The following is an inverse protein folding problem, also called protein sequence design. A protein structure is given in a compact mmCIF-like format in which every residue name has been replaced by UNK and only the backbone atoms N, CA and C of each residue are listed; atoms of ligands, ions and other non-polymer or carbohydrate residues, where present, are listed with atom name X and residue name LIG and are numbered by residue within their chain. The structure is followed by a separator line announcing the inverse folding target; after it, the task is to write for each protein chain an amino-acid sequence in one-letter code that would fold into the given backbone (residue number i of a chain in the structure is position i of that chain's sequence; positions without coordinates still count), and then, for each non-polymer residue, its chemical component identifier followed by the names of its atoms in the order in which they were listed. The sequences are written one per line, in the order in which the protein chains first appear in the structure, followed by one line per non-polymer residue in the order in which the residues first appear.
data_IF_932749341552
#
_entry.id   IF_932749341552
#
_cell.length_a   1.000
_cell.length_b   1.000
_cell.length_c   1.000
_cell.angle_alpha   90.00
_cell.angle_beta   90.00
_cell.angle_gamma   90.00
#
_symmetry.space_group_name_H-M   'P 1'
#
loop_
_entity.id
_entity.type
_entity.pdbx_description
1 polymer ?
2 polymer ?
3 non-polymer ?
4 water ?
#
# COMPACT_ATOMS: atom_id res chain seq x y z
N UNK A 1 -17.42 -0.74 -11.53
CA UNK A 1 -18.30 -0.34 -10.37
C UNK A 1 -17.61 -0.23 -8.99
N UNK A 2 -16.37 -0.73 -8.85
CA UNK A 2 -15.60 -0.58 -7.62
C UNK A 2 -14.26 0.11 -7.87
N UNK A 3 -13.72 0.71 -6.83
CA UNK A 3 -12.34 1.21 -6.82
C UNK A 3 -11.65 0.35 -5.77
N UNK A 4 -10.56 -0.29 -6.17
CA UNK A 4 -9.86 -1.26 -5.35
C UNK A 4 -8.56 -0.68 -4.84
N UNK A 5 -8.27 -0.92 -3.58
CA UNK A 5 -7.01 -0.50 -2.98
C UNK A 5 -6.60 -1.46 -1.91
N UNK A 6 -5.34 -1.39 -1.49
CA UNK A 6 -4.89 -2.24 -0.40
C UNK A 6 -3.95 -1.50 0.51
N UNK A 7 -3.61 -2.14 1.63
CA UNK A 7 -2.92 -1.53 2.76
C UNK A 7 -2.22 -2.64 3.53
N UNK A 8 -0.99 -2.41 3.96
CA UNK A 8 -0.36 -3.30 4.93
C UNK A 8 -0.03 -2.61 6.23
N UNK A 9 -0.10 -3.38 7.31
CA UNK A 9 0.09 -2.90 8.67
C UNK A 9 0.93 -3.90 9.44
N UNK A 10 2.13 -3.48 9.84
CA UNK A 10 3.02 -4.30 10.63
C UNK A 10 2.93 -3.91 12.11
N UNK A 11 2.52 -4.87 12.91
CA UNK A 11 2.53 -4.76 14.35
C UNK A 11 3.86 -5.34 14.83
N UNK A 12 4.77 -4.45 15.17
CA UNK A 12 6.08 -4.86 15.68
C UNK A 12 5.97 -5.41 17.08
N UNK A 13 6.87 -6.34 17.42
CA UNK A 13 6.99 -6.88 18.77
C UNK A 13 5.63 -7.39 19.27
N UNK A 14 5.01 -8.21 18.44
CA UNK A 14 3.66 -8.72 18.72
C UNK A 14 3.54 -9.41 20.07
N UNK A 15 4.55 -10.18 20.46
CA UNK A 15 4.54 -10.86 21.76
C UNK A 15 4.52 -9.91 22.96
N UNK A 16 4.86 -8.64 22.75
CA UNK A 16 4.81 -7.63 23.81
C UNK A 16 3.48 -6.93 23.90
N UNK A 17 2.56 -7.23 23.00
CA UNK A 17 1.19 -6.69 23.08
C UNK A 17 0.45 -7.42 24.19
N UNK A 18 0.02 -6.65 25.20
CA UNK A 18 -0.60 -7.21 26.41
C UNK A 18 -2.14 -7.16 26.41
N UNK A 19 -2.73 -6.80 25.27
CA UNK A 19 -4.17 -6.70 25.16
C UNK A 19 -4.81 -8.03 25.50
N UNK A 20 -5.82 -7.97 26.37
CA UNK A 20 -6.56 -9.13 26.82
C UNK A 20 -7.85 -9.22 26.01
N UNK A 21 -8.63 -10.25 26.31
CA UNK A 21 -9.93 -10.43 25.71
C UNK A 21 -10.74 -9.13 25.79
N UNK A 22 -11.31 -8.74 24.66
CA UNK A 22 -12.12 -7.54 24.55
C UNK A 22 -11.34 -6.26 24.23
N UNK A 23 -10.02 -6.30 24.35
CA UNK A 23 -9.18 -5.13 24.09
C UNK A 23 -8.73 -5.11 22.64
N UNK A 24 -8.29 -3.92 22.20
CA UNK A 24 -8.10 -3.65 20.79
C UNK A 24 -6.74 -3.03 20.49
N UNK A 25 -6.11 -3.46 19.40
CA UNK A 25 -4.94 -2.81 18.83
C UNK A 25 -5.46 -2.14 17.55
N UNK A 26 -5.23 -0.86 17.37
CA UNK A 26 -5.81 -0.10 16.25
C UNK A 26 -4.71 0.41 15.34
N UNK A 27 -4.93 0.35 14.04
CA UNK A 27 -3.97 0.88 13.08
C UNK A 27 -4.15 2.39 12.98
N UNK A 28 -3.17 3.04 12.36
CA UNK A 28 -3.37 4.39 11.87
C UNK A 28 -4.39 4.37 10.74
N UNK A 29 -4.93 5.53 10.42
CA UNK A 29 -5.83 5.62 9.29
C UNK A 29 -5.09 5.39 7.97
N UNK A 30 -5.85 4.90 7.00
CA UNK A 30 -5.37 4.72 5.64
C UNK A 30 -6.52 4.97 4.67
N UNK A 31 -6.19 5.03 3.39
CA UNK A 31 -7.15 5.34 2.39
C UNK A 31 -6.70 4.73 1.07
N UNK A 32 -7.48 4.95 0.02
CA UNK A 32 -7.16 4.43 -1.30
C UNK A 32 -6.07 5.17 -2.05
N UNK A 33 -5.74 6.37 -1.62
CA UNK A 33 -4.76 7.24 -2.29
C UNK A 33 -4.81 8.63 -1.69
N UNK A 34 -3.87 9.49 -2.04
CA UNK A 34 -3.84 10.82 -1.43
C UNK A 34 -5.09 11.65 -1.66
N UNK A 35 -5.80 11.44 -2.76
CA UNK A 35 -7.01 12.23 -3.04
C UNK A 35 -8.28 11.65 -2.44
N UNK A 36 -8.21 10.48 -1.82
CA UNK A 36 -9.36 9.81 -1.26
C UNK A 36 -9.84 10.61 -0.06
N UNK A 37 -11.15 10.84 0.02
CA UNK A 37 -11.75 11.53 1.17
C UNK A 37 -12.21 10.58 2.29
N UNK A 38 -12.24 9.28 2.02
CA UNK A 38 -12.53 8.30 3.06
C UNK A 38 -11.30 8.05 3.93
N UNK A 39 -11.56 7.71 5.18
CA UNK A 39 -10.52 7.23 6.08
C UNK A 39 -10.97 5.94 6.67
N UNK A 40 -10.07 4.95 6.68
CA UNK A 40 -10.31 3.63 7.24
C UNK A 40 -9.27 3.30 8.28
N UNK A 41 -9.56 2.36 9.17
CA UNK A 41 -8.51 1.72 9.95
C UNK A 41 -8.84 0.26 10.20
N UNK A 42 -7.83 -0.46 10.64
CA UNK A 42 -7.99 -1.83 11.07
C UNK A 42 -7.98 -1.88 12.59
N UNK A 43 -8.76 -2.81 13.14
CA UNK A 43 -8.78 -3.07 14.57
C UNK A 43 -8.62 -4.56 14.78
N UNK A 44 -7.70 -4.93 15.66
CA UNK A 44 -7.38 -6.33 15.95
C UNK A 44 -7.69 -6.57 17.42
N UNK A 45 -8.41 -7.66 17.69
CA UNK A 45 -8.56 -8.16 19.06
C UNK A 45 -7.71 -9.42 19.17
N UNK A 46 -6.50 -9.31 19.75
CA UNK A 46 -5.61 -10.47 19.69
C UNK A 46 -6.06 -11.68 20.50
N UNK A 47 -6.94 -11.45 21.49
CA UNK A 47 -7.53 -12.54 22.29
C UNK A 47 -9.04 -12.47 22.21
N UNK A 48 -9.54 -12.06 21.03
CA UNK A 48 -10.97 -12.06 20.77
C UNK A 48 -11.75 -11.00 21.52
N UNK A 49 -13.06 -11.15 21.51
CA UNK A 49 -13.99 -10.18 22.07
C UNK A 49 -14.67 -10.63 23.36
N UNK A 50 -14.81 -11.94 23.51
CA UNK A 50 -15.60 -12.52 24.60
C UNK A 50 -15.18 -13.97 24.76
N UNK A 51 -15.76 -14.66 25.74
CA UNK A 51 -15.34 -16.02 26.08
C UNK A 51 -15.39 -16.98 24.89
N UNK A 52 -16.43 -16.86 24.07
CA UNK A 52 -16.63 -17.77 22.94
C UNK A 52 -15.66 -17.51 21.77
N UNK A 53 -15.04 -16.34 21.76
CA UNK A 53 -14.04 -16.01 20.74
C UNK A 53 -12.62 -15.84 21.29
N UNK A 54 -12.38 -16.22 22.56
CA UNK A 54 -11.07 -15.94 23.17
C UNK A 54 -9.93 -16.74 22.54
N UNK A 55 -10.26 -17.82 21.83
CA UNK A 55 -9.28 -18.65 21.12
C UNK A 55 -8.95 -18.15 19.71
N UNK A 56 -9.49 -16.98 19.34
CA UNK A 56 -9.22 -16.38 18.06
C UNK A 56 -8.65 -15.00 18.16
N UNK A 57 -7.91 -14.61 17.13
CA UNK A 57 -7.63 -13.23 16.86
C UNK A 57 -8.73 -12.74 15.90
N UNK A 58 -9.35 -11.62 16.26
CA UNK A 58 -10.45 -11.03 15.50
C UNK A 58 -9.89 -9.83 14.75
N UNK A 59 -10.42 -9.57 13.54
CA UNK A 59 -9.91 -8.49 12.71
C UNK A 59 -11.07 -7.80 12.03
N UNK A 60 -11.08 -6.46 12.15
CA UNK A 60 -12.15 -5.62 11.62
C UNK A 60 -11.63 -4.45 10.82
N UNK A 61 -12.40 -4.10 9.80
CA UNK A 61 -12.21 -2.89 9.02
C UNK A 61 -13.22 -1.86 9.54
N UNK A 62 -12.72 -0.69 9.92
CA UNK A 62 -13.53 0.38 10.49
C UNK A 62 -13.52 1.56 9.53
N UNK A 63 -14.71 2.10 9.24
CA UNK A 63 -14.83 3.33 8.46
C UNK A 63 -14.75 4.49 9.43
N UNK A 64 -13.63 5.20 9.41
CA UNK A 64 -13.38 6.31 10.34
C UNK A 64 -14.09 7.59 9.90
N UNK A 65 -14.04 7.89 8.60
CA UNK A 65 -14.62 9.10 8.06
C UNK A 65 -15.17 8.84 6.67
N UNK A 66 -16.34 9.40 6.39
CA UNK A 66 -16.86 9.43 5.03
C UNK A 66 -17.76 10.66 4.85
N UNK A 67 -17.83 11.20 3.62
CA UNK A 67 -18.62 12.42 3.40
C UNK A 67 -20.13 12.25 3.47
N UNK A 68 -20.64 11.15 2.91
CA UNK A 68 -22.06 10.86 2.87
C UNK A 68 -22.44 9.87 3.97
N UNK A 69 -23.70 9.47 3.95
CA UNK A 69 -24.27 8.65 5.02
C UNK A 69 -23.75 7.22 5.06
N UNK A 70 -23.44 6.64 3.90
CA UNK A 70 -22.99 5.25 3.81
C UNK A 70 -21.93 5.04 2.72
N UNK A 71 -21.19 3.97 2.88
CA UNK A 71 -20.23 3.45 1.91
C UNK A 71 -20.44 1.94 1.90
N UNK A 72 -20.58 1.34 0.72
CA UNK A 72 -20.61 -0.10 0.58
C UNK A 72 -19.24 -0.59 0.12
N UNK A 73 -18.72 -1.63 0.77
CA UNK A 73 -17.40 -2.15 0.41
C UNK A 73 -17.32 -3.64 0.66
N UNK A 74 -16.61 -4.33 -0.23
CA UNK A 74 -16.15 -5.69 0.01
C UNK A 74 -14.72 -5.61 0.50
N UNK A 75 -14.26 -6.62 1.21
CA UNK A 75 -12.92 -6.59 1.78
C UNK A 75 -12.37 -7.98 2.00
N UNK A 76 -11.06 -8.04 2.10
CA UNK A 76 -10.31 -9.26 2.28
C UNK A 76 -9.12 -8.96 3.17
N UNK A 77 -8.86 -9.85 4.13
CA UNK A 77 -7.70 -9.72 5.00
C UNK A 77 -6.81 -10.95 4.88
N UNK A 78 -5.50 -10.73 4.94
CA UNK A 78 -4.56 -11.83 5.03
C UNK A 78 -3.40 -11.45 5.93
N UNK A 79 -2.59 -12.43 6.28
CA UNK A 79 -1.37 -12.24 7.03
C UNK A 79 -0.20 -12.45 6.07
N UNK A 80 0.79 -11.57 6.13
CA UNK A 80 1.95 -11.73 5.29
C UNK A 80 3.00 -12.54 6.01
N UNK A 81 3.64 -13.40 5.24
CA UNK A 81 4.78 -14.17 5.75
C UNK A 81 6.07 -13.37 5.70
N UNK A 82 7.19 -14.00 6.03
CA UNK A 82 8.49 -13.32 6.15
C UNK A 82 8.97 -12.71 4.85
N UNK A 83 8.52 -13.28 3.72
CA UNK A 83 8.80 -12.72 2.41
C UNK A 83 7.81 -11.63 1.95
N UNK A 84 6.86 -11.27 2.82
CA UNK A 84 5.82 -10.28 2.47
C UNK A 84 4.78 -10.77 1.48
N UNK A 85 4.57 -12.08 1.47
CA UNK A 85 3.62 -12.74 0.62
C UNK A 85 2.34 -13.09 1.40
N UNK A 86 1.21 -13.03 0.70
CA UNK A 86 -0.08 -13.34 1.31
C UNK A 86 -0.12 -14.78 1.66
N UNK A 87 -0.70 -15.04 2.80
CA UNK A 87 -0.97 -16.39 3.18
C UNK A 87 -2.47 -16.56 2.98
N UNK A 88 -3.14 -17.35 3.81
CA UNK A 88 -4.55 -17.53 3.65
C UNK A 88 -5.27 -16.21 3.88
N UNK A 89 -6.25 -16.00 3.11
CA UNK A 89 -7.06 -14.85 3.29
C UNK A 89 -8.42 -15.25 3.77
N UNK A 90 -9.14 -14.27 4.31
CA UNK A 90 -10.55 -14.38 4.57
C UNK A 90 -11.22 -13.18 3.91
N UNK A 91 -12.23 -13.45 3.10
CA UNK A 91 -12.84 -12.42 2.28
C UNK A 91 -14.34 -12.36 2.46
N UNK A 92 -14.89 -11.15 2.45
CA UNK A 92 -16.30 -10.97 2.66
C UNK A 92 -17.09 -11.56 1.48
N UNK A 93 -18.19 -12.22 1.78
CA UNK A 93 -18.98 -12.90 0.76
C UNK A 93 -19.82 -11.93 -0.08
N UNK A 94 -19.90 -10.68 0.36
CA UNK A 94 -20.59 -9.62 -0.37
C UNK A 94 -20.02 -8.28 0.10
N UNK A 95 -20.55 -7.19 -0.45
CA UNK A 95 -20.25 -5.87 0.09
C UNK A 95 -21.13 -5.65 1.32
N UNK A 96 -20.58 -4.93 2.30
CA UNK A 96 -21.27 -4.58 3.53
C UNK A 96 -21.45 -3.07 3.61
N UNK A 97 -22.54 -2.66 4.25
CA UNK A 97 -22.88 -1.26 4.41
C UNK A 97 -22.16 -0.68 5.61
N UNK A 98 -21.22 0.21 5.34
CA UNK A 98 -20.53 0.96 6.37
C UNK A 98 -21.17 2.35 6.49
N UNK A 99 -21.17 2.87 7.71
CA UNK A 99 -21.42 4.26 8.00
C UNK A 99 -20.26 4.73 8.86
N UNK A 100 -20.13 6.03 9.05
CA UNK A 100 -19.05 6.54 9.85
C UNK A 100 -19.09 5.93 11.25
N UNK A 101 -17.97 5.32 11.67
CA UNK A 101 -17.86 4.66 12.96
C UNK A 101 -18.25 3.19 13.02
N UNK A 102 -18.62 2.61 11.88
CA UNK A 102 -19.06 1.20 11.81
C UNK A 102 -17.92 0.35 11.33
N UNK A 103 -17.81 -0.83 11.93
CA UNK A 103 -16.89 -1.85 11.43
C UNK A 103 -17.61 -3.08 10.85
N UNK A 104 -16.85 -3.82 10.06
CA UNK A 104 -17.21 -5.15 9.59
C UNK A 104 -15.93 -5.95 9.53
N UNK A 105 -16.00 -7.24 9.80
CA UNK A 105 -14.81 -8.06 9.84
C UNK A 105 -15.14 -9.47 10.19
N UNK A 106 -14.15 -10.15 10.78
CA UNK A 106 -14.30 -11.56 11.13
C UNK A 106 -13.88 -11.77 12.56
N UNK A 107 -14.85 -12.09 13.40
CA UNK A 107 -14.58 -12.38 14.80
C UNK A 107 -13.64 -13.57 14.95
N UNK A 108 -13.77 -14.54 14.04
CA UNK A 108 -12.95 -15.74 14.05
C UNK A 108 -12.01 -15.73 12.84
N UNK A 109 -11.23 -14.66 12.71
CA UNK A 109 -10.31 -14.51 11.59
C UNK A 109 -9.25 -15.61 11.56
N UNK A 110 -8.61 -15.85 12.69
CA UNK A 110 -7.60 -16.91 12.77
C UNK A 110 -7.57 -17.44 14.18
N UNK A 111 -7.44 -18.76 14.32
CA UNK A 111 -7.22 -19.37 15.63
C UNK A 111 -5.89 -18.92 16.19
N UNK A 112 -5.86 -18.54 17.47
CA UNK A 112 -4.61 -18.19 18.13
C UNK A 112 -3.61 -19.34 18.11
N UNK A 113 -4.06 -20.58 18.30
CA UNK A 113 -3.09 -21.69 18.27
C UNK A 113 -2.42 -21.84 16.89
N UNK A 114 -3.15 -21.55 15.82
CA UNK A 114 -2.58 -21.54 14.47
C UNK A 114 -1.62 -20.36 14.28
N UNK A 115 -2.04 -19.18 14.69
CA UNK A 115 -1.21 -17.97 14.62
C UNK A 115 0.12 -18.13 15.34
N UNK A 116 0.06 -18.70 16.54
CA UNK A 116 1.23 -18.83 17.41
C UNK A 116 2.10 -20.04 17.12
N UNK A 117 1.63 -20.94 16.25
CA UNK A 117 2.38 -22.15 15.90
C UNK A 117 3.53 -21.76 14.98
N UNK A 118 4.75 -21.97 15.46
CA UNK A 118 5.95 -21.66 14.69
C UNK A 118 5.97 -22.32 13.30
N UNK A 119 5.31 -23.46 13.15
CA UNK A 119 5.21 -24.15 11.87
C UNK A 119 4.61 -23.30 10.75
N UNK A 120 3.73 -22.38 11.12
CA UNK A 120 2.99 -21.62 10.13
C UNK A 120 3.65 -20.33 9.66
N UNK A 121 4.70 -19.89 10.34
CA UNK A 121 5.47 -18.73 9.89
C UNK A 121 4.72 -17.41 9.80
N UNK A 122 3.73 -17.22 10.67
CA UNK A 122 2.90 -16.00 10.61
C UNK A 122 3.36 -14.87 11.52
N UNK A 123 4.33 -15.13 12.39
CA UNK A 123 4.89 -14.08 13.26
C UNK A 123 6.41 -13.99 13.10
N UNK A 124 6.88 -13.82 11.86
CA UNK A 124 8.34 -13.76 11.64
C UNK A 124 8.98 -12.57 12.35
N UNK A 125 10.09 -12.82 13.04
CA UNK A 125 10.77 -11.79 13.84
C UNK A 125 9.84 -11.06 14.81
N UNK A 126 8.87 -11.79 15.35
CA UNK A 126 7.88 -11.28 16.29
C UNK A 126 7.08 -10.09 15.73
N UNK A 127 6.74 -10.17 14.45
CA UNK A 127 5.91 -9.15 13.79
C UNK A 127 4.68 -9.80 13.23
N UNK A 128 3.53 -9.17 13.45
CA UNK A 128 2.30 -9.57 12.76
C UNK A 128 2.01 -8.53 11.70
N UNK A 129 2.08 -8.95 10.43
CA UNK A 129 1.80 -8.05 9.31
C UNK A 129 0.49 -8.44 8.67
N UNK A 130 -0.47 -7.51 8.73
CA UNK A 130 -1.80 -7.71 8.16
C UNK A 130 -1.90 -6.96 6.87
N UNK A 131 -2.59 -7.57 5.91
CA UNK A 131 -2.79 -7.01 4.59
C UNK A 131 -4.30 -6.93 4.37
N UNK A 132 -4.78 -5.78 3.95
CA UNK A 132 -6.20 -5.57 3.72
C UNK A 132 -6.40 -5.07 2.31
N UNK A 133 -7.27 -5.74 1.54
CA UNK A 133 -7.69 -5.25 0.24
C UNK A 133 -9.17 -4.88 0.34
N UNK A 134 -9.52 -3.71 -0.18
CA UNK A 134 -10.88 -3.20 -0.14
C UNK A 134 -11.35 -2.84 -1.55
N UNK A 135 -12.58 -3.21 -1.87
CA UNK A 135 -13.24 -2.79 -3.09
C UNK A 135 -14.44 -1.92 -2.70
N UNK A 136 -14.33 -0.62 -2.96
CA UNK A 136 -15.32 0.35 -2.54
C UNK A 136 -16.29 0.52 -3.68
N UNK A 137 -17.56 0.28 -3.41
CA UNK A 137 -18.61 0.49 -4.42
C UNK A 137 -18.71 2.01 -4.75
N UNK A 138 -18.59 2.36 -6.02
CA UNK A 138 -18.71 3.76 -6.45
C UNK A 138 -20.18 4.22 -6.51
N UNK A 139 -20.47 5.37 -5.92
CA UNK A 139 -21.83 5.89 -5.88
C UNK A 139 -22.12 6.63 -7.18
N UNK B 1 -3.03 -17.21 -3.64
CA UNK B 1 -3.28 -17.91 -2.36
C UNK B 1 -4.73 -18.30 -2.20
N UNK B 2 -5.01 -19.02 -1.13
CA UNK B 2 -6.38 -19.41 -0.79
C UNK B 2 -7.12 -18.24 -0.12
N UNK B 3 -8.37 -18.08 -0.50
CA UNK B 3 -9.24 -17.12 0.18
C UNK B 3 -10.48 -17.84 0.64
N UNK B 4 -10.74 -17.79 1.94
CA UNK B 4 -11.95 -18.41 2.51
C UNK B 4 -13.04 -17.34 2.46
N UNK B 5 -14.16 -17.65 1.79
CA UNK B 5 -15.21 -16.66 1.58
C UNK B 5 -16.25 -16.84 2.68
N UNK B 6 -16.51 -15.79 3.44
CA UNK B 6 -17.25 -15.88 4.71
C UNK B 6 -18.15 -14.68 4.88
N UNK B 7 -19.23 -14.87 5.63
CA UNK B 7 -20.02 -13.74 6.10
C UNK B 7 -19.24 -12.94 7.13
N UNK B 8 -19.33 -11.62 7.04
CA UNK B 8 -18.70 -10.72 8.00
C UNK B 8 -19.62 -10.50 9.19
N UNK B 9 -19.04 -10.04 10.28
CA UNK B 9 -19.80 -9.60 11.43
C UNK B 9 -19.32 -8.22 11.84
N UNK B 10 -20.12 -7.57 12.67
CA UNK B 10 -19.80 -6.25 13.18
C UNK B 10 -19.83 -6.27 14.69
N UNK B 11 -19.05 -5.40 15.29
CA UNK B 11 -19.02 -5.28 16.74
C UNK B 11 -20.13 -4.37 17.24
N UNK B 12 -20.93 -3.78 16.32
CA UNK B 12 -22.20 -3.09 16.63
C UNK B 12 -23.39 -3.57 15.76
N UNK C 2 0.19 -2.49 -22.82
CA UNK C 2 0.18 -2.97 -24.26
C UNK C 2 1.58 -2.80 -24.87
N UNK C 3 2.17 -1.65 -24.58
CA UNK C 3 3.62 -1.45 -24.74
C UNK C 3 4.16 -1.33 -23.33
N UNK C 4 5.13 -2.17 -23.00
CA UNK C 4 5.65 -2.26 -21.64
C UNK C 4 7.08 -1.81 -21.62
N UNK C 5 7.42 -1.03 -20.61
CA UNK C 5 8.82 -0.69 -20.38
C UNK C 5 9.11 -0.60 -18.91
N UNK C 6 10.38 -0.58 -18.56
CA UNK C 6 10.76 -0.29 -17.19
C UNK C 6 11.89 0.73 -17.16
N UNK C 7 12.05 1.36 -16.00
CA UNK C 7 13.16 2.25 -15.75
C UNK C 7 13.76 1.93 -14.40
N UNK C 8 15.05 1.61 -14.40
CA UNK C 8 15.74 1.40 -13.14
C UNK C 8 16.59 2.64 -12.90
N UNK C 9 16.31 3.29 -11.78
CA UNK C 9 16.99 4.50 -11.39
C UNK C 9 17.80 4.25 -10.14
N UNK C 10 19.11 4.28 -10.28
CA UNK C 10 20.02 4.15 -9.15
C UNK C 10 20.48 5.54 -8.76
N UNK C 11 20.11 5.94 -7.54
CA UNK C 11 20.52 7.19 -6.96
C UNK C 11 21.75 6.84 -6.13
N UNK C 12 22.92 7.13 -6.69
CA UNK C 12 24.17 6.85 -6.01
C UNK C 12 24.39 7.88 -4.93
N UNK C 13 25.09 7.48 -3.88
CA UNK C 13 25.43 8.37 -2.76
C UNK C 13 24.19 9.07 -2.23
N UNK C 14 23.17 8.28 -1.92
CA UNK C 14 21.89 8.80 -1.47
C UNK C 14 22.02 9.73 -0.25
N UNK C 15 22.94 9.38 0.63
CA UNK C 15 23.18 10.18 1.84
C UNK C 15 23.65 11.61 1.55
N UNK C 16 24.06 11.86 0.33
CA UNK C 16 24.53 13.19 -0.01
C UNK C 16 23.41 14.14 -0.30
N UNK C 17 22.25 13.60 -0.60
CA UNK C 17 21.08 14.38 -1.02
C UNK C 17 20.49 15.22 0.10
N UNK C 18 20.55 16.53 -0.08
CA UNK C 18 20.14 17.48 0.96
C UNK C 18 18.75 18.08 0.74
N UNK C 19 18.01 17.58 -0.25
CA UNK C 19 16.71 18.13 -0.60
C UNK C 19 15.78 18.08 0.61
N UNK C 20 15.10 19.19 0.86
CA UNK C 20 14.15 19.31 1.97
C UNK C 20 12.73 19.11 1.46
N UNK C 21 11.77 19.17 2.37
CA UNK C 21 10.37 19.01 2.02
C UNK C 21 10.02 19.93 0.85
N UNK C 22 9.38 19.36 -0.17
CA UNK C 22 8.96 20.13 -1.34
C UNK C 22 9.98 20.23 -2.45
N UNK C 23 11.23 19.86 -2.17
CA UNK C 23 12.28 19.83 -3.18
C UNK C 23 12.33 18.46 -3.85
N UNK C 24 12.90 18.45 -5.05
CA UNK C 24 12.81 17.29 -5.93
C UNK C 24 14.19 16.87 -6.44
N UNK C 25 14.38 15.56 -6.53
CA UNK C 25 15.51 14.97 -7.25
C UNK C 25 14.89 14.40 -8.52
N UNK C 26 15.46 14.73 -9.68
CA UNK C 26 14.97 14.25 -10.96
C UNK C 26 15.94 13.23 -11.56
N UNK C 27 15.40 12.22 -12.22
CA UNK C 27 16.22 11.30 -12.98
C UNK C 27 16.59 11.96 -14.29
N UNK C 28 17.54 11.37 -14.99
CA UNK C 28 17.71 11.73 -16.39
C UNK C 28 16.46 11.34 -17.16
N UNK C 29 16.22 12.06 -18.26
CA UNK C 29 15.07 11.73 -19.09
C UNK C 29 15.33 10.44 -19.82
N UNK C 30 14.25 9.78 -20.19
CA UNK C 30 14.32 8.53 -20.98
C UNK C 30 13.14 8.46 -21.91
N UNK C 31 13.25 7.67 -22.97
CA UNK C 31 12.25 7.74 -24.03
C UNK C 31 11.65 6.37 -24.33
N UNK C 32 10.42 6.41 -24.82
CA UNK C 32 9.74 5.21 -25.30
C UNK C 32 8.83 5.59 -26.47
N UNK C 33 8.18 4.60 -27.05
CA UNK C 33 7.16 4.81 -28.06
C UNK C 33 7.77 4.87 -29.46
N UNK C 34 6.89 4.93 -30.46
CA UNK C 34 7.36 4.95 -31.84
C UNK C 34 8.19 6.23 -32.07
N UNK C 35 9.44 6.02 -32.43
CA UNK C 35 10.38 7.10 -32.73
C UNK C 35 10.99 7.78 -31.49
N UNK C 36 10.89 7.13 -30.34
CA UNK C 36 11.41 7.68 -29.07
C UNK C 36 10.78 9.07 -28.73
N UNK C 37 9.53 9.25 -29.12
CA UNK C 37 8.86 10.54 -29.01
C UNK C 37 8.09 10.76 -27.70
N UNK C 38 7.88 9.70 -26.91
CA UNK C 38 7.48 9.90 -25.52
C UNK C 38 8.73 10.07 -24.68
N UNK C 39 8.81 11.16 -23.91
CA UNK C 39 9.97 11.45 -23.08
C UNK C 39 9.50 11.58 -21.65
N UNK C 40 10.14 10.85 -20.76
CA UNK C 40 9.71 10.65 -19.38
C UNK C 40 10.85 10.97 -18.42
N UNK C 41 10.49 11.23 -17.16
CA UNK C 41 11.48 11.11 -16.08
C UNK C 41 10.79 10.71 -14.80
N UNK C 42 11.60 10.29 -13.84
CA UNK C 42 11.14 10.06 -12.49
C UNK C 42 11.54 11.22 -11.60
N UNK C 43 10.69 11.54 -10.63
CA UNK C 43 10.96 12.58 -9.66
C UNK C 43 10.69 12.07 -8.26
N UNK C 44 11.62 12.33 -7.36
CA UNK C 44 11.54 11.91 -5.97
C UNK C 44 11.54 13.13 -5.08
N UNK C 45 10.64 13.19 -4.10
CA UNK C 45 10.74 14.14 -2.98
C UNK C 45 11.22 13.34 -1.76
N UNK C 46 12.53 13.41 -1.44
CA UNK C 46 13.04 12.49 -0.43
C UNK C 46 12.55 12.77 0.98
N UNK C 47 12.07 13.99 1.23
CA UNK C 47 11.50 14.40 2.50
C UNK C 47 10.06 14.89 2.29
N UNK C 48 9.41 14.31 1.31
CA UNK C 48 8.00 14.50 1.10
C UNK C 48 7.69 15.69 0.26
N UNK C 49 6.51 15.62 -0.34
CA UNK C 49 6.05 16.69 -1.17
C UNK C 49 5.57 17.88 -0.37
N UNK C 50 5.02 17.63 0.82
CA UNK C 50 4.30 18.66 1.57
C UNK C 50 4.12 18.23 3.01
N UNK C 51 3.48 19.08 3.81
CA UNK C 51 3.25 18.81 5.24
C UNK C 51 2.60 17.47 5.53
N UNK C 52 1.60 17.11 4.73
CA UNK C 52 0.83 15.86 4.91
C UNK C 52 1.68 14.59 4.67
N UNK C 53 2.71 14.74 3.83
CA UNK C 53 3.61 13.64 3.48
C UNK C 53 5.05 13.85 3.99
N UNK C 54 5.22 14.67 5.01
CA UNK C 54 6.54 14.97 5.58
C UNK C 54 7.30 13.75 6.11
N UNK C 55 6.59 12.68 6.47
CA UNK C 55 7.23 11.45 6.95
C UNK C 55 7.57 10.46 5.85
N UNK C 56 7.35 10.85 4.61
CA UNK C 56 7.44 9.94 3.46
C UNK C 56 8.39 10.43 2.40
N UNK C 57 8.90 9.48 1.62
CA UNK C 57 9.50 9.78 0.34
C UNK C 57 8.38 9.65 -0.70
N UNK C 58 8.25 10.67 -1.55
CA UNK C 58 7.22 10.74 -2.58
C UNK C 58 7.87 10.42 -3.92
N UNK C 59 7.15 9.72 -4.80
CA UNK C 59 7.72 9.26 -6.07
C UNK C 59 6.73 9.41 -7.20
N UNK C 60 7.18 10.04 -8.30
CA UNK C 60 6.32 10.39 -9.45
C UNK C 60 6.95 10.03 -10.79
N UNK C 61 6.08 9.63 -11.71
CA UNK C 61 6.43 9.48 -13.12
C UNK C 61 5.92 10.70 -13.86
N UNK C 62 6.81 11.39 -14.58
CA UNK C 62 6.45 12.60 -15.34
C UNK C 62 6.57 12.33 -16.82
N UNK C 63 5.53 12.66 -17.58
CA UNK C 63 5.59 12.68 -19.04
C UNK C 63 6.07 14.06 -19.43
N UNK C 64 7.33 14.16 -19.83
CA UNK C 64 8.00 15.44 -20.11
C UNK C 64 7.59 15.99 -21.47
N UNK C 65 7.54 15.13 -22.49
CA UNK C 65 7.02 15.55 -23.79
C UNK C 65 6.40 14.39 -24.53
N UNK C 66 5.43 14.71 -25.39
CA UNK C 66 4.76 13.70 -26.21
C UNK C 66 4.11 14.35 -27.41
N UNK C 67 3.93 13.60 -28.52
CA UNK C 67 3.27 14.18 -29.69
C UNK C 67 1.76 14.43 -29.55
N UNK C 68 1.04 13.48 -28.94
CA UNK C 68 -0.41 13.44 -29.08
C UNK C 68 -1.09 13.98 -27.83
N UNK C 69 -2.42 14.03 -27.90
CA UNK C 69 -3.24 14.66 -26.85
C UNK C 69 -3.29 13.89 -25.55
N UNK C 70 -3.24 12.55 -25.63
CA UNK C 70 -3.35 11.69 -24.44
C UNK C 70 -2.45 10.45 -24.52
N UNK C 71 -1.80 10.13 -23.39
CA UNK C 71 -1.13 8.84 -23.22
C UNK C 71 -1.67 8.24 -21.93
N UNK C 72 -2.20 7.03 -22.01
CA UNK C 72 -2.75 6.38 -20.82
C UNK C 72 -1.76 5.32 -20.38
N UNK C 73 -1.44 5.29 -19.09
CA UNK C 73 -0.47 4.33 -18.58
C UNK C 73 -0.78 3.92 -17.17
N UNK C 74 -0.60 2.63 -16.90
CA UNK C 74 -0.56 2.13 -15.53
C UNK C 74 0.89 2.00 -15.16
N UNK C 75 1.17 2.07 -13.87
CA UNK C 75 2.56 2.02 -13.43
C UNK C 75 2.68 1.43 -12.04
N UNK C 76 3.89 0.97 -11.76
CA UNK C 76 4.24 0.36 -10.48
C UNK C 76 5.63 0.81 -10.14
N UNK C 77 5.85 1.18 -8.87
CA UNK C 77 7.19 1.49 -8.37
C UNK C 77 7.57 0.50 -7.29
N UNK C 78 8.83 0.11 -7.28
CA UNK C 78 9.37 -0.72 -6.19
C UNK C 78 10.80 -0.31 -5.94
N UNK C 79 11.33 -0.79 -4.83
CA UNK C 79 12.71 -0.53 -4.43
C UNK C 79 13.47 -1.84 -4.57
N UNK C 80 14.70 -1.80 -5.07
CA UNK C 80 15.50 -3.03 -5.09
C UNK C 80 16.33 -3.10 -3.81
N UNK C 81 16.24 -4.21 -3.07
CA UNK C 81 16.89 -4.29 -1.78
C UNK C 81 18.31 -4.83 -1.94
N UNK C 82 18.99 -5.05 -0.82
CA UNK C 82 20.39 -5.48 -0.81
C UNK C 82 20.64 -6.81 -1.50
N UNK C 83 19.62 -7.67 -1.53
CA UNK C 83 19.67 -8.93 -2.27
C UNK C 83 19.28 -8.80 -3.76
N UNK C 84 19.01 -7.57 -4.23
CA UNK C 84 18.55 -7.36 -5.60
C UNK C 84 17.12 -7.80 -5.89
N UNK C 85 16.31 -7.87 -4.85
CA UNK C 85 14.90 -8.26 -4.97
C UNK C 85 13.99 -7.03 -4.96
N UNK C 86 12.89 -7.10 -5.72
CA UNK C 86 11.90 -6.02 -5.67
C UNK C 86 11.20 -6.10 -4.35
N UNK C 87 10.95 -4.95 -3.74
CA UNK C 87 10.24 -4.87 -2.50
C UNK C 87 9.52 -3.53 -2.41
N UNK C 88 8.57 -3.46 -1.50
CA UNK C 88 7.81 -2.25 -1.25
C UNK C 88 7.18 -1.70 -2.50
N UNK C 89 6.54 -2.58 -3.24
CA UNK C 89 5.90 -2.19 -4.47
C UNK C 89 4.56 -1.48 -4.22
N UNK C 90 4.32 -0.44 -4.99
CA UNK C 90 3.07 0.30 -4.97
C UNK C 90 2.66 0.50 -6.41
N UNK C 91 1.44 0.13 -6.74
CA UNK C 91 0.98 0.12 -8.11
C UNK C 91 -0.29 0.93 -8.25
N UNK C 92 -0.41 1.60 -9.38
CA UNK C 92 -1.58 2.42 -9.65
C UNK C 92 -2.80 1.53 -9.79
N UNK C 93 -3.92 1.99 -9.24
CA UNK C 93 -5.13 1.15 -9.23
C UNK C 93 -5.81 1.07 -10.60
N UNK C 94 -5.40 1.94 -11.52
CA UNK C 94 -5.86 1.94 -12.89
C UNK C 94 -4.82 2.64 -13.76
N UNK C 95 -5.08 2.74 -15.06
CA UNK C 95 -4.29 3.61 -15.91
C UNK C 95 -4.72 5.06 -15.70
N UNK C 96 -3.75 5.97 -15.80
CA UNK C 96 -3.97 7.40 -15.65
C UNK C 96 -3.70 8.11 -16.96
N UNK C 97 -4.39 9.23 -17.16
CA UNK C 97 -4.22 10.08 -18.32
C UNK C 97 -3.02 11.00 -18.13
N UNK C 98 -2.00 10.75 -18.93
CA UNK C 98 -0.84 11.63 -19.01
C UNK C 98 -1.00 12.49 -20.25
N UNK C 99 -0.59 13.75 -20.10
CA UNK C 99 -0.43 14.70 -21.18
C UNK C 99 0.95 15.29 -20.95
N UNK C 100 1.43 16.05 -21.92
CA UNK C 100 2.72 16.68 -21.81
C UNK C 100 2.75 17.55 -20.55
N UNK C 101 3.76 17.32 -19.72
CA UNK C 101 3.96 18.04 -18.46
C UNK C 101 3.27 17.47 -17.23
N UNK C 102 2.56 16.36 -17.38
CA UNK C 102 1.75 15.81 -16.30
C UNK C 102 2.49 14.67 -15.63
N UNK C 103 2.46 14.67 -14.30
CA UNK C 103 2.93 13.53 -13.52
C UNK C 103 1.82 12.82 -12.77
N UNK C 104 2.11 11.58 -12.41
CA UNK C 104 1.27 10.77 -11.55
C UNK C 104 2.22 9.94 -10.70
N UNK C 105 1.83 9.71 -9.45
CA UNK C 105 2.66 8.96 -8.54
C UNK C 105 2.03 8.80 -7.18
N UNK C 106 2.87 8.63 -6.16
CA UNK C 106 2.38 8.40 -4.81
C UNK C 106 3.12 9.32 -3.85
N UNK C 107 2.35 10.25 -3.29
CA UNK C 107 2.88 11.18 -2.31
C UNK C 107 3.39 10.43 -1.07
N UNK C 108 2.73 9.34 -0.71
CA UNK C 108 3.14 8.50 0.42
C UNK C 108 3.67 7.15 -0.07
N UNK C 109 4.69 7.20 -0.92
CA UNK C 109 5.27 5.96 -1.45
C UNK C 109 5.87 5.07 -0.37
N UNK C 110 6.72 5.62 0.48
CA UNK C 110 7.35 4.81 1.54
C UNK C 110 7.70 5.72 2.71
N UNK C 111 7.48 5.22 3.93
CA UNK C 111 7.88 5.98 5.10
C UNK C 111 9.41 6.14 5.14
N UNK C 112 9.85 7.37 5.44
CA UNK C 112 11.27 7.66 5.50
C UNK C 112 11.96 6.85 6.60
N UNK C 113 11.31 6.71 7.74
CA UNK C 113 11.92 5.94 8.83
C UNK C 113 12.13 4.48 8.47
N UNK C 114 11.24 3.91 7.65
CA UNK C 114 11.40 2.54 7.16
C UNK C 114 12.56 2.48 6.14
N UNK C 115 12.56 3.43 5.20
CA UNK C 115 13.63 3.51 4.21
C UNK C 115 15.01 3.61 4.83
N UNK C 116 15.14 4.45 5.85
CA UNK C 116 16.41 4.72 6.50
C UNK C 116 16.86 3.68 7.51
N UNK C 117 15.97 2.77 7.91
CA UNK C 117 16.29 1.74 8.87
C UNK C 117 17.19 0.69 8.20
N UNK C 118 18.43 0.59 8.67
CA UNK C 118 19.40 -0.35 8.10
C UNK C 118 18.91 -1.80 8.11
N UNK C 119 18.03 -2.14 9.05
CA UNK C 119 17.45 -3.49 9.11
C UNK C 119 16.68 -3.89 7.85
N UNK C 120 16.17 -2.91 7.11
CA UNK C 120 15.37 -3.21 5.92
C UNK C 120 16.17 -3.38 4.63
N UNK C 121 17.44 -3.01 4.63
CA UNK C 121 18.32 -3.26 3.48
C UNK C 121 17.94 -2.53 2.21
N UNK C 122 17.33 -1.35 2.34
CA UNK C 122 16.86 -0.60 1.18
C UNK C 122 17.84 0.44 0.67
N UNK C 123 18.93 0.69 1.38
CA UNK C 123 19.97 1.63 0.91
C UNK C 123 21.35 0.98 0.85
N UNK C 124 21.46 -0.19 0.20
CA UNK C 124 22.75 -0.88 0.17
C UNK C 124 23.82 -0.06 -0.54
N UNK C 125 25.02 -0.02 0.04
CA UNK C 125 26.14 0.74 -0.54
C UNK C 125 25.77 2.21 -0.74
N UNK C 126 24.89 2.75 0.12
CA UNK C 126 24.42 4.13 0.05
C UNK C 126 23.79 4.47 -1.32
N UNK C 127 23.04 3.52 -1.87
CA UNK C 127 22.34 3.68 -3.13
C UNK C 127 20.87 3.43 -2.89
N UNK C 128 20.02 4.29 -3.45
CA UNK C 128 18.60 4.02 -3.53
C UNK C 128 18.28 3.64 -4.96
N UNK C 129 17.85 2.41 -5.17
CA UNK C 129 17.52 1.91 -6.49
C UNK C 129 16.00 1.73 -6.62
N UNK C 130 15.41 2.55 -7.49
CA UNK C 130 13.98 2.55 -7.72
C UNK C 130 13.71 1.89 -9.05
N UNK C 131 12.64 1.11 -9.12
CA UNK C 131 12.30 0.38 -10.32
C UNK C 131 10.89 0.73 -10.67
N UNK C 132 10.69 1.30 -11.87
CA UNK C 132 9.39 1.76 -12.33
C UNK C 132 9.01 0.90 -13.54
N UNK C 133 7.85 0.26 -13.46
CA UNK C 133 7.34 -0.58 -14.55
C UNK C 133 6.08 0.08 -15.08
N UNK C 134 6.04 0.29 -16.39
CA UNK C 134 4.97 1.06 -17.02
C UNK C 134 4.34 0.24 -18.15
N UNK C 135 3.00 0.25 -18.18
CA UNK C 135 2.24 -0.31 -19.27
C UNK C 135 1.48 0.84 -19.91
N UNK C 136 1.85 1.17 -21.15
CA UNK C 136 1.17 2.22 -21.90
C UNK C 136 0.05 1.55 -22.69
N UNK C 137 -1.18 1.96 -22.39
CA UNK C 137 -2.36 1.34 -22.93
C UNK C 137 -2.98 2.25 -24.00
N UNK C 138 -2.58 3.53 -24.07
CA UNK C 138 -2.82 4.36 -25.28
C UNK C 138 -1.70 5.41 -25.49
N UNK C 139 -1.15 5.46 -26.71
CA UNK C 139 -0.09 6.42 -27.10
C UNK C 139 -0.51 7.38 -28.24
N UNK D 1 6.56 -10.86 -3.27
CA UNK D 1 6.01 -9.93 -2.23
C UNK D 1 4.78 -9.24 -2.79
N UNK D 2 3.80 -8.96 -1.94
CA UNK D 2 2.58 -8.29 -2.35
C UNK D 2 2.86 -6.87 -2.84
N UNK D 3 2.09 -6.43 -3.82
CA UNK D 3 2.11 -5.08 -4.31
C UNK D 3 0.86 -4.33 -3.80
N UNK D 4 1.09 -3.17 -3.19
CA UNK D 4 0.03 -2.36 -2.61
C UNK D 4 -0.63 -1.52 -3.70
N UNK D 5 -1.95 -1.62 -3.80
CA UNK D 5 -2.70 -0.91 -4.82
C UNK D 5 -3.18 0.41 -4.25
N UNK D 6 -2.83 1.50 -4.93
CA UNK D 6 -3.23 2.83 -4.52
C UNK D 6 -3.63 3.69 -5.69
N UNK D 7 -4.56 4.60 -5.45
CA UNK D 7 -4.81 5.68 -6.39
C UNK D 7 -3.62 6.62 -6.43
N UNK D 8 -3.31 7.10 -7.63
CA UNK D 8 -2.21 8.04 -7.84
C UNK D 8 -2.62 9.47 -7.55
N UNK D 9 -1.63 10.30 -7.28
CA UNK D 9 -1.83 11.74 -7.14
C UNK D 9 -0.79 12.43 -7.99
N UNK D 10 -1.00 13.72 -8.22
CA UNK D 10 -0.21 14.48 -9.17
C UNK D 10 0.25 15.77 -8.53
N UNK D 11 1.39 16.27 -8.99
CA UNK D 11 1.89 17.55 -8.51
C UNK D 11 1.35 18.69 -9.36
N UNK D 12 0.48 18.40 -10.35
CA UNK D 12 -0.41 19.40 -11.02
C UNK D 12 -1.90 19.00 -11.03
#
# INVERSE_FOLDING_TARGET
KVVKFSYMWTINNFSFCREEMGEVIKSSTFSSGANDKLKWCLRVNPKGLDEESKDYLSLYLLLVSCPKSEVRAKFKFSILNAKGEETKAMESQRAYRFVQGKDWGFKKFIRRDFLLDEANGLLPDDKLTLFCEVSVVQD
EVSIIQGADSTT
KVVKFSYMWTINNFSFCREEMGEVIKSSTFSSGANDKLKWCLRVNPKGLDEESKDYLSLYLLLVSCPKSEVRAKFKFSILNAKGEETKAMESQRAYRFVQGKDWGFKKFIRRDFLLDEANGLLPDDKLTLFCEVSVVQD
EVSIIQGADSTT
#
